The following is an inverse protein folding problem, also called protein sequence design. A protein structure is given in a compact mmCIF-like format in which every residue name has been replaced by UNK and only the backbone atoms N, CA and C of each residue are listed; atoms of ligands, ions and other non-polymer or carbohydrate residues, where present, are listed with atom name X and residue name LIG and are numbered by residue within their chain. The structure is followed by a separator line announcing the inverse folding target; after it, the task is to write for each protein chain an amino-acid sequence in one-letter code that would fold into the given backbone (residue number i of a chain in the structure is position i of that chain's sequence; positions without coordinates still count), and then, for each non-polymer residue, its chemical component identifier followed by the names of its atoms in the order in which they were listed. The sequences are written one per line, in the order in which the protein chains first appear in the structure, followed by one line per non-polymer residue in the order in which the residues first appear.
data_IF_109717868432
#
_entry.id   IF_109717868432
#
_cell.length_a   1.000
_cell.length_b   1.000
_cell.length_c   1.000
_cell.angle_alpha   90.00
_cell.angle_beta   90.00
_cell.angle_gamma   90.00
#
_symmetry.space_group_name_H-M   'P 1'
#
loop_
_entity.id
_entity.type
_entity.pdbx_description
1 polymer ?
#
# COMPACT_ATOMS: atom_id res chain seq x y z
N UNK A 1 28.53 27.96 16.04
CA UNK A 1 29.59 28.60 15.66
C UNK A 1 30.50 27.49 14.65
N UNK A 2 30.06 26.91 13.46
CA UNK A 2 31.29 26.04 12.99
C UNK A 2 32.26 26.62 12.81
N UNK A 3 33.24 26.06 12.98
CA UNK A 3 34.81 26.58 12.03
C UNK A 3 34.52 26.94 10.66
N UNK A 4 35.02 27.50 10.06
CA UNK A 4 35.09 27.08 8.38
C UNK A 4 35.63 26.08 7.95
N UNK A 5 35.77 24.96 7.85
CA UNK A 5 35.94 23.98 7.41
C UNK A 5 35.47 23.71 5.96
N UNK A 6 36.60 23.58 4.83
CA UNK A 6 36.39 23.97 3.63
C UNK A 6 35.97 22.80 3.05
N UNK A 7 34.51 22.30 3.02
CA UNK A 7 34.20 21.23 2.75
C UNK A 7 34.49 21.54 0.95
N UNK A 8 34.93 20.52 0.44
CA UNK A 8 35.45 20.50 -1.13
C UNK A 8 35.36 18.72 -1.41
N UNK A 9 35.01 17.69 -0.89
CA UNK A 9 34.83 16.31 -0.78
C UNK A 9 33.60 15.90 -0.17
N UNK A 10 32.95 15.05 -0.80
CA UNK A 10 31.90 14.08 -0.25
C UNK A 10 31.85 13.97 1.29
N UNK A 11 33.43 13.57 1.73
CA UNK A 11 33.52 13.05 2.98
C UNK A 11 33.75 13.81 4.16
N UNK A 12 33.45 14.89 3.51
CA UNK A 12 33.97 16.16 4.24
C UNK A 12 32.45 16.46 4.57
N UNK A 13 31.92 16.64 3.44
CA UNK A 13 30.02 16.86 3.36
C UNK A 13 29.72 16.33 4.60
N UNK A 14 29.41 14.55 3.98
CA UNK A 14 28.74 13.90 5.06
C UNK A 14 29.38 13.86 6.65
N UNK A 15 30.62 14.22 6.98
CA UNK A 15 30.67 14.66 8.76
C UNK A 15 30.85 15.67 8.76
N UNK A 16 30.41 16.89 7.81
CA UNK A 16 29.39 17.96 8.92
C UNK A 16 27.77 18.09 8.32
N UNK A 17 27.13 17.21 7.47
CA UNK A 17 25.92 16.89 7.67
C UNK A 17 25.73 16.29 8.81
N UNK A 18 26.83 15.15 9.41
CA UNK A 18 26.05 14.24 10.60
C UNK A 18 26.15 15.29 11.85
N UNK A 19 26.40 16.51 11.48
CA UNK A 19 27.22 17.66 12.84
C UNK A 19 25.55 18.63 12.97
N UNK A 20 25.03 18.47 11.89
CA UNK A 20 23.52 19.62 11.95
C UNK A 20 22.60 18.55 12.26
N UNK A 21 22.66 16.90 12.31
CA UNK A 21 21.41 15.95 12.44
C UNK A 21 21.30 15.91 13.40
N UNK A 22 20.10 16.12 13.72
CA UNK A 22 19.38 16.26 15.31
C UNK A 22 18.48 15.34 15.59
N UNK A 23 17.57 14.74 16.38
CA UNK A 23 16.79 13.71 16.59
C UNK A 23 15.54 13.69 15.94
N UNK A 24 15.42 15.20 14.89
CA UNK A 24 14.19 15.46 14.74
C UNK A 24 14.39 16.03 13.16
N UNK A 25 15.72 15.50 12.66
CA UNK A 25 15.69 15.80 11.16
C UNK A 25 16.68 17.18 11.07
N UNK A 26 17.14 17.32 10.12
CA UNK A 26 17.82 18.97 9.70
C UNK A 26 17.17 19.96 9.75
N UNK A 27 17.14 21.10 10.88
CA UNK A 27 16.26 21.86 10.11
C UNK A 27 16.63 23.57 8.94
N UNK A 28 15.68 23.24 7.84
CA UNK A 28 15.92 24.40 6.79
C UNK A 28 17.16 25.33 6.98
N UNK A 29 17.03 25.99 8.03
CA UNK A 29 18.19 27.20 8.38
C UNK A 29 19.72 26.41 8.83
N UNK A 30 19.93 25.30 9.24
CA UNK A 30 20.90 24.73 9.37
C UNK A 30 21.52 23.46 7.91
N UNK A 31 20.09 23.14 7.28
CA UNK A 31 20.76 22.91 5.86
C UNK A 31 21.50 23.99 4.81
N UNK A 32 20.76 24.90 5.11
CA UNK A 32 21.23 26.20 4.11
C UNK A 32 22.12 26.51 4.41
N UNK A 33 23.27 26.52 5.70
CA UNK A 33 24.11 26.94 6.02
C UNK A 33 24.99 25.89 5.39
N UNK A 34 24.87 24.35 5.23
CA UNK A 34 25.59 23.50 5.21
C UNK A 34 25.96 23.09 3.37
N UNK A 35 24.80 23.70 2.79
CA UNK A 35 24.48 23.54 1.40
C UNK A 35 25.78 24.52 0.99
N UNK A 36 25.47 26.15 2.05
CA UNK A 36 26.17 27.30 1.47
C UNK A 36 27.92 27.09 1.26
N UNK A 37 27.98 26.17 3.05
CA UNK A 37 29.32 25.64 3.20
C UNK A 37 29.96 24.79 1.98
N UNK A 38 29.62 23.58 1.35
CA UNK A 38 29.69 22.53 0.23
C UNK A 38 29.69 23.81 -1.13
N UNK A 39 29.04 24.51 -1.60
CA UNK A 39 28.88 24.96 -2.68
C UNK A 39 30.17 25.90 -2.52
N UNK A 40 30.64 26.67 -1.33
CA UNK A 40 31.69 27.82 -1.21
C UNK A 40 32.40 27.14 -1.26
N UNK A 41 33.23 25.88 -0.57
CA UNK A 41 34.23 24.89 -1.03
C UNK A 41 34.87 24.25 -1.93
N UNK A 42 33.59 24.01 -2.74
CA UNK A 42 33.80 23.02 -4.45
C UNK A 42 33.91 24.14 -5.15
N UNK A 43 33.47 25.59 -5.40
CA UNK A 43 33.88 26.93 -6.18
C UNK A 43 35.41 27.37 -5.33
N UNK A 44 35.83 26.89 -4.71
CA UNK A 44 37.34 27.26 -4.33
C UNK A 44 38.16 26.08 -4.78
N UNK A 45 37.92 25.43 -4.54
CA UNK A 45 38.70 23.66 -5.67
C UNK A 45 38.59 24.15 -6.94
N UNK A 46 37.75 24.87 -7.60
CA UNK A 46 37.19 25.00 -9.06
C UNK A 46 36.60 24.10 -9.80
N UNK A 47 35.81 23.43 -8.93
CA UNK A 47 34.43 22.62 -8.97
C UNK A 47 33.53 23.13 -9.72
N UNK A 48 32.69 22.82 -10.01
CA UNK A 48 31.05 23.79 -10.90
C UNK A 48 30.00 23.13 -9.71
N UNK A 49 29.19 23.99 -9.58
CA UNK A 49 27.64 24.31 -9.04
C UNK A 49 26.81 23.00 -9.13
N UNK A 50 27.37 22.26 -10.05
CA UNK A 50 26.36 20.90 -10.60
C UNK A 50 26.97 19.63 -9.67
N UNK A 51 28.46 19.75 -10.02
CA UNK A 51 29.07 18.84 -8.95
C UNK A 51 29.33 19.22 -7.12
N UNK A 52 29.28 20.32 -6.93
CA UNK A 52 28.88 20.62 -5.66
C UNK A 52 27.22 19.95 -5.22
N UNK A 53 26.16 20.61 -6.09
CA UNK A 53 25.11 19.84 -5.82
C UNK A 53 24.59 18.36 -5.89
N UNK A 54 25.47 17.80 -6.99
CA UNK A 54 25.47 16.07 -6.74
C UNK A 54 26.05 15.40 -5.37
N UNK A 55 27.05 16.30 -4.80
CA UNK A 55 27.55 16.46 -3.24
C UNK A 55 26.36 15.84 -2.32
N UNK A 56 25.77 17.22 -2.22
CA UNK A 56 24.80 17.71 -1.04
C UNK A 56 23.51 16.31 -1.16
N UNK A 57 23.11 15.89 -2.50
CA UNK A 57 21.78 15.21 -2.59
C UNK A 57 22.29 13.84 -2.37
N UNK A 58 23.76 13.80 -2.72
CA UNK A 58 23.97 12.24 -2.41
C UNK A 58 24.19 12.15 -0.77
N UNK A 59 24.72 12.81 0.00
CA UNK A 59 25.13 12.83 1.31
C UNK A 59 23.28 13.03 2.17
N UNK A 60 22.55 14.18 1.12
CA UNK A 60 21.35 13.67 2.08
C UNK A 60 20.53 12.20 1.84
N UNK A 61 21.39 11.66 0.57
CA UNK A 61 20.46 10.63 0.51
C UNK A 61 21.13 8.98 1.37
N UNK A 62 22.29 9.46 1.66
CA UNK A 62 23.16 8.22 2.56
C UNK A 62 22.94 8.51 3.87
N UNK A 63 22.65 9.67 4.08
CA UNK A 63 22.75 9.81 6.01
C UNK A 63 21.01 10.20 6.33
N UNK A 64 20.00 10.03 5.65
CA UNK A 64 18.45 10.63 5.94
C UNK A 64 17.93 9.47 4.76
N UNK A 65 17.79 8.74 4.07
CA UNK A 65 17.36 8.40 3.09
C UNK A 65 16.58 9.07 1.86
N UNK A 66 16.25 8.64 1.14
CA UNK A 66 15.61 8.81 0.12
C UNK A 66 14.24 9.47 0.64
N UNK A 67 13.50 9.16 1.68
CA UNK A 67 12.12 9.80 1.67
C UNK A 67 12.48 10.66 3.05
N UNK A 68 13.89 10.82 3.40
CA UNK A 68 14.26 11.89 4.43
C UNK A 68 14.20 13.07 3.94
N UNK A 69 14.90 12.52 2.72
CA UNK A 69 15.46 13.55 1.59
C UNK A 69 14.31 14.55 1.10
N UNK A 70 12.99 13.70 0.65
CA UNK A 70 11.95 13.91 -0.07
C UNK A 70 11.02 14.90 1.22
N UNK A 71 11.13 14.13 2.46
CA UNK A 71 10.42 15.00 3.77
C UNK A 71 11.47 16.71 3.97
N UNK A 72 12.68 16.72 3.68
CA UNK A 72 13.32 17.66 4.09
C UNK A 72 13.16 18.97 2.79
N UNK A 73 12.55 18.45 1.31
CA UNK A 73 12.38 18.91 0.57
C UNK A 73 11.20 19.84 0.65
N UNK A 74 10.06 18.86 1.14
CA UNK A 74 8.97 19.32 1.71
C UNK A 74 8.91 20.68 2.77
N UNK A 75 10.19 20.64 3.57
CA UNK A 75 9.95 21.51 4.48
C UNK A 75 10.77 22.94 3.65
N UNK A 76 11.76 22.67 2.75
CA UNK A 76 12.55 23.41 1.74
C UNK A 76 11.81 23.95 0.97
N UNK A 77 10.70 23.62 0.66
CA UNK A 77 9.15 24.28 0.02
C UNK A 77 8.86 25.32 0.67
N UNK A 78 8.54 25.24 1.92
CA UNK A 78 7.94 26.31 3.10
C UNK A 78 8.49 27.08 3.32
N UNK A 79 10.30 26.85 3.55
CA UNK A 79 11.00 27.83 4.43
C UNK A 79 11.62 28.43 3.34
N UNK A 80 12.19 28.00 2.25
CA UNK A 80 13.68 28.65 1.57
C UNK A 80 13.43 28.23 -0.14
N UNK A 81 12.45 28.93 -0.84
CA UNK A 81 11.86 28.36 -2.17
C UNK A 81 12.86 28.32 -3.31
N UNK A 82 14.12 28.88 -3.51
CA UNK A 82 14.84 28.91 -4.58
C UNK A 82 15.76 27.29 -3.85
N UNK A 83 16.43 27.79 -2.64
CA UNK A 83 16.93 26.15 -2.11
C UNK A 83 16.89 25.22 -2.53
N UNK A 84 14.91 24.70 -1.94
CA UNK A 84 14.07 23.80 -2.86
C UNK A 84 14.23 23.80 -4.03
N UNK A 85 14.36 24.89 -5.09
CA UNK A 85 14.05 24.30 -6.65
C UNK A 85 15.17 23.76 -6.94
N UNK A 86 17.05 24.45 -6.51
CA UNK A 86 18.14 23.99 -6.72
C UNK A 86 18.12 22.19 -6.74
N UNK A 87 17.73 21.84 -5.44
CA UNK A 87 17.71 20.78 -4.46
C UNK A 87 17.16 19.67 -4.53
N UNK A 88 15.75 20.02 -5.25
CA UNK A 88 15.08 18.97 -6.03
C UNK A 88 15.54 18.96 -7.47
N UNK A 89 15.91 19.81 -8.25
CA UNK A 89 16.24 19.32 -9.42
C UNK A 89 17.71 18.42 -9.38
N UNK A 90 18.37 18.31 -8.59
CA UNK A 90 19.69 18.09 -8.23
C UNK A 90 19.32 16.33 -7.90
N UNK A 91 18.11 16.40 -6.97
CA UNK A 91 17.84 15.07 -6.25
C UNK A 91 17.04 14.04 -7.10
N UNK A 92 16.52 14.83 -8.05
CA UNK A 92 15.88 14.10 -9.29
C UNK A 92 16.98 13.35 -9.93
N UNK A 93 17.60 14.40 -10.69
CA UNK A 93 18.83 13.46 -11.48
C UNK A 93 19.67 12.36 -10.48
N UNK A 94 20.22 12.56 -9.58
CA UNK A 94 20.65 11.81 -8.78
C UNK A 94 19.44 9.95 -8.90
N UNK A 95 18.26 10.34 -8.38
CA UNK A 95 17.49 9.27 -8.26
C UNK A 95 17.46 8.79 -9.90
N UNK A 96 17.34 9.46 -10.71
CA UNK A 96 17.89 8.95 -12.07
C UNK A 96 19.04 8.12 -12.72
N UNK A 97 19.95 8.71 -11.77
CA UNK A 97 21.10 8.12 -12.05
C UNK A 97 21.17 6.71 -11.21
N UNK A 98 20.69 6.83 -10.12
CA UNK A 98 20.70 5.60 -9.41
C UNK A 98 19.72 4.37 -9.79
N UNK A 99 18.42 4.73 -10.49
CA UNK A 99 17.38 3.85 -11.22
C UNK A 99 16.69 3.70 -9.89
N UNK A 100 16.09 5.13 -9.12
CA UNK A 100 15.95 4.47 -7.96
C UNK A 100 14.33 4.01 -7.95
N UNK A 101 13.88 2.77 -7.40
CA UNK A 101 13.14 2.30 -7.23
C UNK A 101 12.11 2.80 -6.43
N UNK A 102 10.98 2.46 -6.08
CA UNK A 102 9.96 2.73 -4.95
C UNK A 102 10.39 1.73 -3.47
N UNK A 103 10.90 0.34 -3.82
CA UNK A 103 11.41 -0.12 -2.62
C UNK A 103 12.32 0.65 -1.95
N UNK A 104 13.36 1.23 -2.73
CA UNK A 104 14.70 1.32 -2.59
C UNK A 104 14.28 2.84 -2.36
N UNK A 105 13.25 3.97 -2.34
CA UNK A 105 12.54 4.93 -1.82
C UNK A 105 12.14 5.00 -0.34
N UNK A 106 11.97 3.45 -0.18
CA UNK A 106 11.25 3.34 1.29
C UNK A 106 11.85 2.54 2.27
N UNK A 107 13.38 1.90 1.68
CA UNK A 107 14.14 1.20 1.91
C UNK A 107 15.05 1.98 3.34
N UNK A 108 15.23 3.44 3.36
CA UNK A 108 15.94 4.11 3.86
C UNK A 108 16.36 4.23 5.63
N UNK A 109 17.24 4.70 6.01
CA UNK A 109 17.38 4.62 7.71
C UNK A 109 16.93 5.89 8.48
N UNK A 110 15.14 6.29 7.97
CA UNK A 110 14.44 6.25 8.82
C UNK A 110 13.63 5.30 9.07
N UNK A 111 13.35 5.18 10.40
CA UNK A 111 12.81 4.34 10.90
C UNK A 111 11.68 5.20 11.28
N UNK A 112 11.10 4.85 10.14
CA UNK A 112 9.44 5.75 10.00
C UNK A 112 8.80 4.68 10.77
N UNK A 113 8.56 4.66 12.21
CA UNK A 113 7.37 5.63 12.39
C UNK A 113 5.65 5.31 12.19
N UNK A 114 5.94 3.84 11.54
CA UNK A 114 4.56 3.44 11.35
C UNK A 114 3.97 3.22 13.10
N UNK A 115 4.20 3.86 13.79
CA UNK A 115 3.51 3.40 15.07
C UNK A 115 2.24 4.02 15.23
N UNK A 116 1.45 2.26 15.25
CA UNK A 116 0.69 2.22 14.94
C UNK A 116 -1.04 3.03 15.17
N UNK A 117 -0.30 4.16 14.63
CA UNK A 117 -1.89 5.39 14.64
C UNK A 117 -2.24 5.16 12.95
N UNK A 118 -3.46 4.73 12.57
CA UNK A 118 -4.28 4.97 11.26
C UNK A 118 -3.92 6.30 10.72
N UNK A 119 -4.23 7.64 11.56
CA UNK A 119 -4.06 8.88 11.08
C UNK A 119 -2.66 9.02 10.61
N UNK A 120 -1.52 8.79 10.60
CA UNK A 120 -0.21 9.02 10.54
C UNK A 120 0.36 8.28 9.20
N UNK A 121 -0.43 6.45 9.06
CA UNK A 121 -0.12 6.35 7.70
C UNK A 121 -0.75 6.98 6.53
N UNK A 122 -1.76 7.80 6.63
CA UNK A 122 -2.33 8.86 5.40
C UNK A 122 -1.67 9.84 5.37
N UNK A 123 -1.10 10.27 6.14
CA UNK A 123 0.19 11.90 6.32
C UNK A 123 1.29 11.26 5.56
N UNK A 124 1.73 9.94 6.20
CA UNK A 124 2.73 9.37 5.44
C UNK A 124 2.94 8.87 4.23
N UNK A 125 1.87 8.47 3.33
CA UNK A 125 1.25 7.85 2.21
C UNK A 125 1.45 9.04 1.76
N UNK A 126 0.48 10.03 1.32
CA UNK A 126 0.32 11.50 1.14
C UNK A 126 1.85 12.14 0.85
N UNK A 127 2.37 12.68 1.62
CA UNK A 127 3.90 13.19 1.76
C UNK A 127 4.80 12.67 1.51
N UNK A 128 4.72 11.54 1.53
CA UNK A 128 6.07 10.58 0.85
C UNK A 128 5.74 10.08 -0.47
N UNK A 129 4.38 9.99 -0.82
CA UNK A 129 4.06 9.94 -2.23
C UNK A 129 4.17 11.00 -3.33
N UNK A 130 4.33 12.33 -2.62
CA UNK A 130 4.07 13.20 -3.41
C UNK A 130 5.50 13.70 -4.31
N UNK A 131 6.44 13.33 -3.24
CA UNK A 131 7.74 13.67 -3.98
C UNK A 131 8.83 12.90 -5.06
N UNK A 132 7.92 11.48 -4.70
CA UNK A 132 8.35 10.44 -5.40
C UNK A 132 7.74 10.08 -6.79
N UNK A 133 6.40 10.51 -6.85
CA UNK A 133 5.42 10.54 -7.79
C UNK A 133 6.21 11.89 -8.68
N UNK A 134 6.28 13.12 -8.52
CA UNK A 134 6.56 14.10 -9.10
C UNK A 134 8.37 13.40 -10.25
N UNK A 135 8.94 12.94 -9.58
CA UNK A 135 10.43 12.36 -9.80
C UNK A 135 9.86 11.20 -11.02
N UNK A 136 8.83 10.64 -10.72
CA UNK A 136 8.83 9.16 -11.59
C UNK A 136 7.75 9.67 -12.84
N UNK A 137 6.92 10.96 -12.60
CA UNK A 137 6.16 11.42 -13.61
C UNK A 137 7.53 12.45 -14.46
N UNK A 138 8.78 12.50 -14.18
CA UNK A 138 9.49 13.24 -14.77
C UNK A 138 10.62 12.10 -15.52
N UNK A 139 10.43 11.16 -15.11
CA UNK A 139 11.66 10.05 -15.86
C UNK A 139 10.59 9.03 -17.01
N UNK A 140 11.41 8.97 -18.19
CA UNK A 140 11.04 8.28 -18.70
C UNK A 140 11.46 6.57 -18.58
N UNK A 141 10.55 5.86 -18.68
CA UNK A 141 10.44 4.62 -17.94
C UNK A 141 10.71 3.76 -16.77
N UNK A 142 10.80 4.92 -16.00
CA UNK A 142 10.07 4.96 -14.43
C UNK A 142 8.87 4.01 -14.47
N UNK A 143 8.60 2.86 -14.24
CA UNK A 143 7.09 2.61 -14.35
C UNK A 143 6.04 2.91 -13.70
N UNK A 144 5.15 3.46 -13.79
CA UNK A 144 4.05 3.92 -13.50
C UNK A 144 3.76 2.88 -12.44
N UNK A 145 3.46 1.46 -12.95
CA UNK A 145 2.92 0.67 -12.58
C UNK A 145 4.00 -0.38 -11.03
N UNK A 146 5.33 0.14 -10.88
CA UNK A 146 5.97 -0.84 -10.18
C UNK A 146 5.69 -0.48 -8.59
N UNK A 147 5.57 1.28 -8.77
CA UNK A 147 5.48 1.75 -7.67
C UNK A 147 4.78 1.38 -6.71
N UNK A 148 3.30 1.31 -7.16
CA UNK A 148 1.61 1.11 -6.99
C UNK A 148 2.12 -0.38 -6.52
N UNK A 149 1.92 -1.21 -7.50
CA UNK A 149 2.82 -2.32 -6.75
C UNK A 149 3.05 -2.95 -5.58
N UNK A 150 4.39 -2.24 -5.49
CA UNK A 150 5.47 -2.46 -4.23
C UNK A 150 4.88 -1.66 -3.21
N UNK A 151 4.15 -0.61 -3.20
CA UNK A 151 3.10 0.06 -1.78
C UNK A 151 2.35 -0.97 -1.73
N UNK A 152 1.57 -1.14 -2.09
CA UNK A 152 0.40 -2.38 -2.00
C UNK A 152 1.19 -3.49 -1.80
N UNK A 153 2.29 -4.15 -2.17
CA UNK A 153 2.58 -5.48 -1.31
C UNK A 153 3.00 -5.05 -0.10
N UNK A 154 3.64 -4.44 0.06
CA UNK A 154 4.16 -3.72 1.67
C UNK A 154 3.07 -3.37 2.49
N UNK A 155 2.18 -2.82 2.18
CA UNK A 155 0.84 -2.70 2.94
C UNK A 155 -0.03 -3.60 3.14
N UNK A 156 -0.05 -4.19 2.47
CA UNK A 156 -1.18 -5.61 2.61
C UNK A 156 0.07 -6.32 3.35
N UNK A 157 0.89 -6.73 3.21
CA UNK A 157 1.66 -7.83 3.89
C UNK A 157 1.73 -7.05 5.56
N UNK A 158 1.41 -5.72 5.72
CA UNK A 158 1.78 -4.88 6.98
C UNK A 158 -0.14 -5.46 7.39
N UNK A 159 -1.38 -5.84 6.58
CA UNK A 159 -2.07 -5.34 6.88
C UNK A 159 -3.08 -4.25 6.75
N UNK A 160 -2.60 -3.32 6.12
CA UNK A 160 -3.07 -1.93 5.43
C UNK A 160 -3.06 -1.56 4.38
N UNK A 161 -3.53 -2.79 3.49
CA UNK A 161 -4.33 -2.53 2.14
C UNK A 161 -5.36 -1.41 1.84
N UNK A 162 -6.38 -1.61 2.97
CA UNK A 162 -7.75 -0.84 3.19
C UNK A 162 -7.52 0.91 3.33
N UNK A 163 -6.09 1.22 3.79
CA UNK A 163 -5.77 2.35 3.96
C UNK A 163 -5.90 2.86 2.18
N UNK A 164 -5.65 2.27 1.52
CA UNK A 164 -5.79 3.14 0.09
C UNK A 164 -6.86 3.50 -0.25
N UNK A 165 -7.65 2.73 -0.23
CA UNK A 165 -9.29 2.77 0.17
C UNK A 165 -9.94 3.45 0.83
N UNK A 166 -9.44 4.02 2.03
CA UNK A 166 -9.82 5.30 2.69
C UNK A 166 -9.42 6.12 2.60
N UNK A 167 -8.25 6.71 1.92
CA UNK A 167 -7.45 7.81 1.56
C UNK A 167 -8.41 8.22 0.18
N UNK A 168 -8.52 7.08 -1.13
CA UNK A 168 -9.36 7.89 -1.87
C UNK A 168 -10.49 7.70 -1.80
N UNK A 169 -11.34 7.40 -0.90
CA UNK A 169 -12.84 7.52 -0.61
C UNK A 169 -12.83 9.28 -0.14
N UNK A 170 -12.13 9.07 1.00
CA UNK A 170 -12.28 10.39 1.74
C UNK A 170 -11.59 11.89 0.73
N UNK A 171 -11.16 11.31 -0.78
CA UNK A 171 -10.73 12.42 -1.43
C UNK A 171 -11.09 12.36 -2.73
N UNK A 172 -12.75 11.62 -2.87
CA UNK A 172 -13.56 11.63 -4.10
C UNK A 172 -14.59 12.41 -3.97
N UNK A 173 -15.40 12.68 -3.04
CA UNK A 173 -16.84 13.87 -2.90
C UNK A 173 -15.31 15.04 -3.74
N UNK A 174 -15.60 16.11 -4.36
CA UNK A 174 -14.89 16.98 -4.99
C UNK A 174 -15.49 17.93 -4.46
N UNK A 175 -16.56 17.73 -3.41
CA UNK A 175 -17.63 19.00 -3.32
C UNK A 175 -17.10 19.24 -1.22
N UNK A 176 -16.14 18.34 -1.07
CA UNK A 176 -15.88 17.93 0.70
C UNK A 176 -14.49 17.91 1.24
N UNK A 177 -13.77 17.40 0.19
CA UNK A 177 -12.42 17.79 1.01
C UNK A 177 -11.25 18.16 -0.49
N UNK A 178 -11.06 19.64 -0.24
CA UNK A 178 -10.11 20.16 -1.27
C UNK A 178 -8.67 19.13 -0.73
N UNK A 179 -7.72 18.90 -1.54
CA UNK A 179 -6.65 18.75 -1.40
C UNK A 179 -5.53 19.93 -0.88
N UNK A 180 -4.79 19.97 -0.05
CA UNK A 180 -4.56 21.16 0.89
C UNK A 180 -3.22 21.81 -0.15
N UNK A 181 -2.53 20.89 -0.91
CA UNK A 181 -1.97 21.67 -2.21
C UNK A 181 -1.61 20.59 -3.19
N UNK A 182 -0.82 21.40 -4.47
CA UNK A 182 -1.03 20.39 -5.89
C UNK A 182 0.01 19.05 -5.60
N UNK A 183 0.85 18.65 -4.82
CA UNK A 183 1.97 17.90 -4.38
C UNK A 183 0.66 16.69 -3.83
N UNK A 184 -0.29 16.90 -3.07
CA UNK A 184 -1.19 15.84 -2.43
C UNK A 184 -2.03 15.25 -3.66
N UNK A 185 -2.23 16.41 -4.34
CA UNK A 185 -3.20 16.07 -5.90
C UNK A 185 -3.31 15.56 -6.89
N UNK A 186 -1.70 15.91 -7.12
CA UNK A 186 -1.00 14.87 -8.04
C UNK A 186 -0.92 13.14 -7.12
N UNK A 187 -0.60 13.36 -6.40
CA UNK A 187 -0.39 12.36 -5.51
C UNK A 187 -2.00 11.22 -5.55
N UNK A 188 -2.81 11.81 -4.96
CA UNK A 188 -4.53 11.28 -5.16
C UNK A 188 -4.43 11.16 -6.55
N UNK A 189 -4.36 11.77 -7.62
CA UNK A 189 -4.73 11.33 -8.98
C UNK A 189 -4.24 10.37 -9.50
N UNK A 190 -2.73 10.09 -9.32
CA UNK A 190 -1.62 8.70 -9.40
C UNK A 190 -2.86 7.34 -8.71
N UNK A 191 -2.48 7.56 -7.75
CA UNK A 191 -3.11 6.50 -6.74
C UNK A 191 -4.57 6.30 -7.37
N UNK A 192 -5.65 7.13 -7.43
CA UNK A 192 -6.76 6.83 -8.24
C UNK A 192 -6.85 6.06 -9.33
N UNK A 193 -5.87 6.51 -10.28
CA UNK A 193 -5.68 5.90 -11.68
C UNK A 193 -5.71 4.24 -11.46
N UNK A 194 -3.85 4.40 -10.59
CA UNK A 194 -3.83 3.15 -10.69
C UNK A 194 -4.26 1.97 -9.73
N UNK A 195 -5.22 2.76 -8.85
CA UNK A 195 -6.34 1.74 -7.79
C UNK A 195 -7.38 1.39 -9.13
N UNK A 196 -8.39 2.20 -9.40
CA UNK A 196 -9.03 1.49 -10.78
C UNK A 196 -8.33 0.33 -11.67
N UNK A 197 -6.91 0.44 -11.80
CA UNK A 197 -6.47 -0.36 -12.94
C UNK A 197 -6.23 -1.91 -11.78
N UNK A 198 -5.37 -1.75 -10.68
CA UNK A 198 -5.14 -2.86 -10.09
C UNK A 198 -6.36 -3.51 -8.89
N UNK A 199 -7.43 -2.78 -8.39
CA UNK A 199 -7.53 -3.11 -6.65
C UNK A 199 -8.82 -4.09 -7.75
N UNK A 200 -8.45 -5.70 -8.30
CA UNK A 200 -8.80 -6.27 -8.48
C UNK A 200 -9.57 -7.66 -7.51
N UNK A 201 -10.20 -8.24 -7.69
CA UNK A 201 -10.85 -9.37 -6.65
C UNK A 201 -9.78 -10.15 -6.35
N UNK A 202 -8.94 -10.63 -7.43
CA UNK A 202 -7.78 -12.12 -7.15
C UNK A 202 -6.59 -10.68 -6.93
N UNK A 203 -6.44 -9.58 -6.77
CA UNK A 203 -5.71 -8.87 -6.07
C UNK A 203 -5.69 -8.70 -4.84
N UNK A 204 -6.97 -8.26 -4.23
CA UNK A 204 -7.47 -8.26 -2.70
C UNK A 204 -7.38 -9.54 -2.26
N UNK A 205 -7.98 -10.92 -2.96
CA UNK A 205 -7.98 -12.35 -2.40
C UNK A 205 -6.23 -12.32 -1.86
N UNK A 206 -5.74 -12.41 -3.01
CA UNK A 206 -3.80 -13.02 -3.00
C UNK A 206 -3.12 -12.47 -1.82
N UNK A 207 -3.71 -10.58 -1.66
CA UNK A 207 -2.84 -9.80 -0.95
C UNK A 207 -3.25 -10.62 1.05
N UNK A 208 -3.87 -11.63 1.28
CA UNK A 208 -4.53 -11.67 2.39
C UNK A 208 -3.59 -13.31 3.00
N UNK A 209 -2.92 -12.63 3.87
CA UNK A 209 -1.53 -13.14 4.62
C UNK A 209 -2.40 -14.67 5.43
N UNK A 210 -2.21 -15.32 4.66
CA UNK A 210 -3.14 -17.02 5.69
C UNK A 210 -1.94 -17.38 6.89
N UNK A 211 -0.49 -16.84 6.75
CA UNK A 211 0.61 -18.11 7.64
C UNK A 211 1.07 -17.00 8.64
N UNK A 212 0.42 -15.51 8.72
CA UNK A 212 1.25 -14.90 9.86
C UNK A 212 0.05 -14.19 11.00
N UNK A 213 -0.88 -13.72 10.15
CA UNK A 213 -1.44 -12.78 10.71
C UNK A 213 -3.17 -12.84 11.32
N UNK A 214 -3.79 -12.82 12.21
CA UNK A 214 -4.73 -13.08 12.52
C UNK A 214 -6.45 -12.91 11.53
N UNK A 215 -7.49 -13.88 12.01
CA UNK A 215 -8.33 -13.76 10.78
C UNK A 215 -9.08 -12.59 11.11
N UNK A 216 -8.63 -11.37 12.26
CA UNK A 216 -9.35 -10.43 12.56
C UNK A 216 -8.92 -9.36 11.50
N UNK A 217 -7.89 -9.92 11.10
CA UNK A 217 -7.73 -9.18 9.30
C UNK A 217 -8.64 -9.46 8.02
N UNK A 218 -8.95 -10.68 7.85
CA UNK A 218 -9.99 -10.93 6.99
C UNK A 218 -11.17 -10.52 6.83
N UNK A 219 -11.58 -9.86 7.87
CA UNK A 219 -13.07 -8.87 7.47
C UNK A 219 -12.51 -7.61 6.76
N UNK A 220 -10.95 -7.29 6.67
CA UNK A 220 -11.09 -6.32 5.60
C UNK A 220 -10.91 -6.54 4.40
N UNK A 221 -10.42 -8.02 3.48
CA UNK A 221 -10.97 -7.79 2.81
C UNK A 221 -12.47 -8.03 2.14
N UNK A 222 -13.23 -8.93 2.98
CA UNK A 222 -14.66 -9.01 2.85
C UNK A 222 -15.24 -7.30 2.38
N UNK A 223 -15.04 -6.02 3.18
CA UNK A 223 -15.64 -5.08 3.14
C UNK A 223 -14.97 -3.89 1.63
N UNK A 224 -13.53 -4.55 1.22
CA UNK A 224 -12.74 -4.01 0.38
C UNK A 224 -13.63 -4.69 -0.96
N UNK A 225 -13.82 -5.88 -0.87
CA UNK A 225 -14.46 -6.32 -2.11
C UNK A 225 -16.17 -5.87 -1.87
N UNK A 226 -16.93 -5.87 -0.64
CA UNK A 226 -17.73 -5.36 -1.08
C UNK A 226 -17.85 -4.01 -1.79
N UNK A 227 -17.00 -2.74 -1.07
CA UNK A 227 -17.16 -1.41 -1.88
C UNK A 227 -16.61 -1.48 -3.67
N UNK A 228 -15.66 -2.74 -3.87
CA UNK A 228 -15.41 -2.94 -5.22
C UNK A 228 -16.84 -2.91 -6.37
N UNK A 229 -17.52 -4.04 -5.37
CA UNK A 229 -18.77 -4.36 -5.96
C UNK A 229 -19.89 -2.87 -6.20
N UNK A 230 -20.27 -2.36 -5.35
CA UNK A 230 -20.84 -1.27 -5.84
C UNK A 230 -20.11 -0.06 -6.44
N UNK A 231 -19.26 -0.31 -6.62
CA UNK A 231 -18.15 0.28 -8.19
C UNK A 231 -18.52 0.03 -9.42
N UNK A 232 -18.70 -1.13 -9.28
CA UNK A 232 -19.08 -2.07 -10.64
C UNK A 232 -20.34 -2.62 -11.20
N UNK A 233 -21.35 -2.63 -9.97
CA UNK A 233 -22.66 -3.13 -10.17
C UNK A 233 -23.18 -2.23 -10.58
N UNK A 234 -24.10 -1.23 -11.00
CA UNK A 234 -25.04 -0.25 -11.36
C UNK A 234 -26.41 -0.61 -10.92
N UNK A 235 -27.11 -0.23 -9.90
CA UNK A 235 -28.30 -0.64 -9.38
C UNK A 235 -29.83 0.27 -10.00
N UNK A 236 -30.29 -0.54 -10.51
CA UNK A 236 -31.92 0.09 -10.72
C UNK A 236 -32.15 0.30 -9.55
N UNK A 237 -32.95 1.25 -8.95
CA UNK A 237 -34.09 2.04 -7.94
C UNK A 237 -35.02 1.01 -8.01
N UNK A 238 -35.10 0.44 -6.97
CA UNK A 238 -35.61 -0.86 -6.56
C UNK A 238 -35.72 -2.33 -6.51
N UNK A 239 -34.44 -2.45 -7.20
CA UNK A 239 -34.18 -3.98 -7.55
C UNK A 239 -33.61 -4.75 -6.43
N UNK A 240 -34.09 -5.58 -5.99
CA UNK A 240 -34.48 -6.54 -5.14
C UNK A 240 -33.14 -7.72 -5.64
N UNK A 241 -32.97 -7.69 -6.58
CA UNK A 241 -31.69 -8.97 -6.64
C UNK A 241 -30.20 -8.17 -6.89
N UNK A 242 -30.10 -6.88 -6.61
CA UNK A 242 -28.45 -6.19 -5.93
C UNK A 242 -27.76 -7.31 -5.94
N UNK A 243 -27.99 -7.85 -4.83
CA UNK A 243 -26.79 -8.76 -3.81
C UNK A 243 -26.29 -9.98 -4.70
N UNK A 244 -27.23 -10.60 -5.62
CA UNK A 244 -27.14 -11.71 -6.36
C UNK A 244 -26.21 -10.86 -7.43
N UNK A 245 -26.23 -9.98 -7.96
CA UNK A 245 -25.79 -9.80 -9.24
C UNK A 245 -24.78 -8.93 -8.81
N UNK A 246 -24.15 -8.51 -7.20
CA UNK A 246 -22.83 -8.72 -6.86
C UNK A 246 -21.89 -9.50 -6.76
N UNK A 247 -22.92 -10.85 -5.97
CA UNK A 247 -22.02 -11.94 -6.02
C UNK A 247 -21.72 -12.84 -7.27
N UNK A 248 -22.34 -12.59 -8.26
CA UNK A 248 -22.11 -13.38 -9.47
C UNK A 248 -21.37 -12.75 -10.20
N UNK A 249 -21.07 -10.81 -10.04
CA UNK A 249 -19.99 -10.38 -10.87
C UNK A 249 -18.48 -11.20 -9.81
N UNK A 250 -18.80 -10.98 -8.74
CA UNK A 250 -17.55 -11.59 -7.99
C UNK A 250 -17.18 -12.65 -8.46
N UNK A 251 -17.74 -13.36 -8.44
CA UNK A 251 -17.57 -15.00 -8.84
C UNK A 251 -16.91 -14.99 -10.62
N UNK A 252 -17.34 -14.51 -11.19
CA UNK A 252 -17.03 -14.16 -12.28
C UNK A 252 -15.92 -13.68 -12.80
N UNK A 253 -15.03 -12.52 -11.77
CA UNK A 253 -13.96 -11.74 -12.61
C UNK A 253 -12.93 -12.51 -10.84
N UNK A 254 -13.13 -13.51 -10.51
CA UNK A 254 -12.58 -14.99 -10.08
C UNK A 254 -12.57 -16.22 -10.97
N UNK A 255 -11.86 -16.14 -12.16
CA UNK A 255 -12.25 -17.24 -13.12
C UNK A 255 -10.91 -18.17 -12.80
N UNK A 256 -10.35 -18.16 -11.41
CA UNK A 256 -9.70 -19.25 -11.04
C UNK A 256 -9.92 -19.59 -9.95
N UNK A 257 -10.08 -21.17 -9.84
CA UNK A 257 -10.35 -22.09 -8.46
C UNK A 257 -9.24 -22.06 -7.68
N UNK A 258 -8.26 -21.47 -7.89
CA UNK A 258 -6.99 -21.40 -7.00
C UNK A 258 -7.40 -20.09 -5.89
N UNK A 259 -8.79 -19.51 -5.84
CA UNK A 259 -8.65 -18.25 -5.12
C UNK A 259 -10.08 -19.06 -3.91
N UNK A 260 -10.99 -20.35 -4.61
CA UNK A 260 -12.23 -20.33 -3.96
C UNK A 260 -12.14 -21.31 -2.21
N UNK A 261 -10.86 -21.41 -1.64
CA UNK A 261 -10.11 -21.65 -0.73
C UNK A 261 -10.13 -19.99 0.06
N UNK A 262 -9.68 -19.42 -0.38
CA UNK A 262 -9.28 -17.83 0.07
C UNK A 262 -10.46 -17.15 0.24
N UNK A 263 -11.20 -17.43 -0.83
CA UNK A 263 -12.61 -16.69 -0.58
C UNK A 263 -13.86 -17.23 0.11
N UNK A 264 -13.81 -18.60 0.32
CA UNK A 264 -14.76 -19.28 1.97
C UNK A 264 -14.04 -18.86 2.88
N UNK A 265 -13.04 -18.71 3.83
CA UNK A 265 -12.29 -18.06 4.11
C UNK A 265 -12.76 -16.94 4.62
N UNK A 266 -12.60 -16.12 3.35
CA UNK A 266 -12.90 -14.66 3.64
C UNK A 266 -14.95 -14.30 4.05
N UNK A 267 -15.50 -15.06 3.59
CA UNK A 267 -16.79 -15.01 3.49
C UNK A 267 -17.47 -15.41 4.61
N UNK A 268 -17.37 -16.84 5.06
CA UNK A 268 -17.81 -17.93 6.02
C UNK A 268 -18.15 -17.38 7.33
N UNK A 269 -17.08 -16.29 8.00
CA UNK A 269 -17.29 -15.74 9.00
C UNK A 269 -18.74 -14.59 9.16
N UNK A 270 -18.86 -13.62 7.87
CA UNK A 270 -19.53 -13.08 7.86
C UNK A 270 -20.88 -13.50 6.90
N UNK A 271 -21.18 -14.72 6.93
CA UNK A 271 -22.08 -15.32 6.17
C UNK A 271 -23.55 -15.12 6.93
N UNK A 272 -23.68 -14.89 8.29
CA UNK A 272 -24.72 -14.84 9.28
C UNK A 272 -25.16 -13.39 9.12
N UNK A 273 -24.42 -12.15 8.77
CA UNK A 273 -24.31 -10.83 9.30
C UNK A 273 -24.21 -10.00 7.78
N UNK A 274 -23.75 -10.69 6.72
CA UNK A 274 -23.48 -9.99 5.28
C UNK A 274 -24.47 -11.08 4.58
N UNK A 275 -25.32 -9.99 3.90
CA UNK A 275 -25.81 -11.14 2.79
C UNK A 275 -25.14 -11.28 1.57
N UNK A 276 -24.50 -10.24 1.57
CA UNK A 276 -23.31 -10.76 -0.08
C UNK A 276 -22.64 -11.60 0.67
N UNK A 277 -22.20 -11.84 1.45
CA UNK A 277 -21.14 -13.69 2.11
C UNK A 277 -22.08 -14.55 1.75
N UNK A 278 -23.28 -14.59 2.05
CA UNK A 278 -23.95 -15.49 1.83
C UNK A 278 -24.55 -16.26 0.34
N UNK A 279 -24.36 -14.97 -0.25
CA UNK A 279 -25.12 -15.01 -1.35
C UNK A 279 -23.77 -15.84 -1.83
N UNK A 280 -22.69 -15.19 -1.93
CA UNK A 280 -21.28 -15.18 -2.61
C UNK A 280 -21.06 -16.78 -2.09
N UNK A 281 -21.81 -17.62 -0.97
CA UNK A 281 -21.08 -19.09 -0.66
C UNK A 281 -22.17 -19.47 -1.16
N UNK A 282 -23.39 -19.31 -1.71
CA UNK A 282 -24.47 -19.85 -2.59
C UNK A 282 -24.11 -20.38 -3.70
N UNK A 283 -23.36 -18.90 -4.42
CA UNK A 283 -23.20 -19.19 -6.39
C UNK A 283 -21.62 -20.02 -5.98
N UNK A 284 -21.22 -20.17 -5.10
CA UNK A 284 -19.77 -21.19 -4.93
C UNK A 284 -20.19 -22.29 -4.61
N UNK A 285 -21.38 -22.98 -4.23
CA UNK A 285 -22.10 -23.75 -3.81
C UNK A 285 -22.27 -24.52 -5.56
N UNK A 286 -22.80 -23.83 -6.35
CA UNK A 286 -23.09 -24.43 -7.62
C UNK A 286 -21.74 -25.02 -8.39
N UNK A 287 -20.29 -24.12 -8.30
CA UNK A 287 -19.47 -24.37 -8.79
C UNK A 287 -18.95 -25.74 -8.51
N UNK A 288 -18.95 -26.05 -6.78
CA UNK A 288 -18.31 -27.16 -5.82
C UNK A 288 -18.85 -27.93 -6.84
N UNK A 289 -20.49 -28.06 -6.43
CA UNK A 289 -21.42 -29.03 -7.01
C UNK A 289 -21.08 -30.05 -8.15
N UNK A 290 -20.69 -29.12 -9.34
CA UNK A 290 -20.32 -29.42 -10.66
C UNK A 290 -18.93 -30.22 -10.62
N UNK A 291 -18.30 -29.86 -10.03
CA UNK A 291 -16.69 -30.47 -9.92
C UNK A 291 -16.50 -31.15 -8.74
N UNK A 292 -16.93 -32.39 -8.63
CA UNK A 292 -16.41 -33.52 -7.37
C UNK A 292 -15.00 -33.50 -7.20
N UNK A 293 -14.26 -33.39 -8.16
CA UNK A 293 -12.66 -33.63 -8.01
C UNK A 293 -12.12 -32.38 -7.59
N UNK A 294 -13.24 -31.48 -7.78
CA UNK A 294 -12.26 -29.72 -7.07
C UNK A 294 -12.96 -30.12 -5.46
N UNK A 295 -13.48 -30.26 -5.72
CA UNK A 295 -14.11 -30.53 -3.77
C UNK A 295 -13.73 -30.82 -3.20
N UNK A 296 -12.99 -32.52 -3.64
CA UNK A 296 -12.67 -33.04 -2.45
C UNK A 296 -11.15 -32.36 -2.63
N UNK A 297 -10.40 -31.89 -3.76
CA UNK A 297 -9.20 -31.57 -3.62
C UNK A 297 -9.29 -29.97 -2.23
N UNK A 298 -9.99 -28.90 -2.73
CA UNK A 298 -10.69 -28.26 -1.45
C UNK A 298 -10.80 -28.58 -0.08
N UNK A 299 -11.72 -29.62 -0.08
CA UNK A 299 -11.73 -29.81 1.00
C UNK A 299 -10.61 -30.13 1.57
N UNK A 300 -9.51 -30.85 1.49
CA UNK A 300 -8.04 -31.65 1.55
C UNK A 300 -7.20 -30.51 2.07
N UNK A 301 -7.70 -29.39 1.26
CA UNK A 301 -7.03 -28.16 1.96
C UNK A 301 -7.51 -27.64 3.01
N UNK A 302 -8.65 -27.60 3.03
CA UNK A 302 -9.16 -26.79 3.88
C UNK A 302 -9.19 -27.59 5.38
N UNK A 303 -9.27 -29.30 5.45
CA UNK A 303 -8.43 -29.72 6.62
C UNK A 303 -7.57 -29.38 7.15
N UNK A 304 -6.22 -29.12 5.77
CA UNK A 304 -5.20 -28.75 6.67
C UNK A 304 -4.97 -27.66 6.94
N UNK A 305 -5.30 -26.64 6.66
CA UNK A 305 -5.37 -24.98 7.03
C UNK A 305 -6.08 -24.52 7.95
N UNK A 306 -7.40 -25.02 8.27
CA UNK A 306 -7.76 -24.77 9.10
C UNK A 306 -7.39 -25.01 10.42
N UNK A 307 -6.82 -25.68 10.61
CA UNK A 307 -6.06 -26.42 12.23
C UNK A 307 -5.08 -25.00 12.88
N UNK A 308 -4.56 -24.68 11.41
CA UNK A 308 -3.62 -23.88 11.42
C UNK A 308 -3.39 -22.89 12.06
N UNK A 309 -4.88 -22.24 12.09
CA UNK A 309 -5.24 -20.77 12.52
C UNK A 309 -5.16 -20.74 13.94
N UNK A 310 -4.37 -19.38 14.76
CA UNK A 310 -4.66 -19.35 15.76
C UNK A 310 -6.17 -18.83 16.59
N UNK A 311 -6.58 -19.98 17.61
CA UNK A 311 -7.36 -19.84 18.31
C UNK A 311 -7.97 -18.21 19.00
N UNK A 312 -6.65 -17.77 19.67
CA UNK A 312 -7.28 -16.49 19.99
C UNK A 312 -6.94 -15.06 19.05
N UNK A 313 -6.69 -15.25 17.86
CA UNK A 313 -6.88 -14.76 16.42
C UNK A 313 -8.15 -14.76 15.86
N UNK A 314 -9.32 -15.65 16.05
CA UNK A 314 -10.20 -15.53 15.79
C UNK A 314 -11.37 -14.43 16.70
N UNK A 315 -12.24 -13.80 15.60
CA UNK A 315 -13.39 -13.23 15.55
C UNK A 315 -14.36 -14.31 15.65
N UNK A 316 -14.58 -15.96 15.48
CA UNK A 316 -14.80 -16.90 15.29
C UNK A 316 -15.03 -17.10 16.91
N UNK A 317 -16.69 -17.16 17.32
CA UNK A 317 -17.00 -18.20 18.28
C UNK A 317 -16.62 -19.61 18.07
N UNK A 318 -15.63 -19.76 17.97
CA UNK A 318 -15.60 -21.52 17.43
C UNK A 318 -15.39 -22.07 18.98
N UNK A 319 -16.94 -22.35 19.34
CA UNK A 319 -17.58 -23.42 20.39
C UNK A 319 -17.38 -24.97 19.65
N UNK A 320 -17.41 -24.64 18.51
CA UNK A 320 -16.70 -25.70 17.55
C UNK A 320 -15.87 -25.73 15.95
N UNK A 321 -14.44 -26.16 15.96
CA UNK A 321 -13.28 -26.29 14.96
C UNK A 321 -13.88 -26.88 14.05
N UNK A 322 -14.66 -27.75 13.68
CA UNK A 322 -15.47 -28.56 12.47
C UNK A 322 -16.01 -27.51 11.44
N UNK A 323 -16.71 -26.65 12.78
CA UNK A 323 -17.98 -26.12 12.07
C UNK A 323 -17.83 -25.68 10.36
N UNK A 324 -16.19 -24.48 10.31
CA UNK A 324 -16.47 -24.39 8.96
C UNK A 324 -16.31 -25.20 7.80
N UNK A 325 -15.77 -26.82 8.01
CA UNK A 325 -15.34 -27.56 6.86
C UNK A 325 -16.71 -28.38 6.97
N UNK A 326 -17.36 -28.32 7.78
CA UNK A 326 -19.00 -29.13 8.00
C UNK A 326 -20.04 -28.59 6.64
N UNK A 327 -20.08 -26.96 6.91
CA UNK A 327 -20.72 -25.57 6.39
C UNK A 327 -19.97 -26.06 4.31
N UNK A 328 -18.45 -26.11 4.76
CA UNK A 328 -18.01 -26.19 3.52
C UNK A 328 -18.76 -27.60 2.87
N UNK A 329 -18.62 -29.15 3.69
CA UNK A 329 -19.21 -30.04 3.03
C UNK A 329 -20.83 -30.07 2.82
N UNK A 330 -21.51 -29.56 3.21
CA UNK A 330 -22.90 -29.42 2.99
C UNK A 330 -23.46 -28.17 1.60
N UNK A 331 -22.26 -27.55 1.59
CA UNK A 331 -22.05 -26.83 0.41
C UNK A 331 -21.90 -27.38 -0.74
N UNK A 332 -20.92 -28.06 -1.06
CA UNK A 332 -19.45 -28.42 -1.74
C UNK A 332 -20.50 -30.06 -2.37
N UNK A 333 -20.79 -30.82 -1.73
CA UNK A 333 -21.45 -32.16 -1.60
C UNK A 333 -22.89 -32.47 -2.17
N UNK A 334 -23.57 -33.20 -2.70
CA UNK A 334 -25.55 -33.98 -2.40
C UNK A 334 -25.05 -34.72 -1.47
N UNK A 335 -26.15 -34.37 -0.29
CA UNK A 335 -26.49 -34.92 0.43
C UNK A 335 -26.76 -36.58 0.09
N UNK A 336 -27.07 -37.59 0.39
CA UNK A 336 -27.41 -39.33 -0.10
C UNK A 336 -28.56 -38.71 -0.30
N UNK A 337 -29.80 -39.01 -0.33
CA UNK A 337 -30.68 -39.26 -0.51
C UNK A 337 -30.87 -40.47 0.19
N UNK A 338 -31.21 -40.57 1.44
CA UNK A 338 -31.73 -41.11 2.72
C UNK A 338 -32.60 -42.61 1.63
N UNK A 339 -32.60 -43.48 1.17
CA UNK A 339 -33.77 -44.41 1.16
C UNK A 339 -34.49 -44.16 2.19
N UNK A 340 -35.62 -44.13 1.94
CA UNK A 340 -37.01 -44.16 3.16
C UNK A 340 -36.92 -45.22 2.87
N UNK A 341 -36.54 -46.46 4.44
CA UNK A 341 -36.68 -47.54 4.52
C UNK A 341 -38.53 -47.51 5.11
#
# INVERSE_FOLDING_TARGET
MMHRNHISNFEQAQSAYKLIQDWNGVPVSKFAEFDKAVMGGFKKAGMNEAEASEVVVKVLTEEIGNLGAARLLNDLQKGNPELFARTQSSLYQYWNKIQLSYSSFHDGKISMGMSESPYHIQDVILDTFSEYFKYAKQVPGSEDDSAYKSMMKDLESKGYGGFVDNIIRTFSPPSEFKPANDATRIALEYLKKQHVKYNTPSAIIKAVPFEEKSLNVLGNPFYRLSALCKSKVEVEVGAVDEVKKQAKWLIKELDDWVFDKKFFLIMYPLREKEELAASVLEQLSFRWKKDEALSKALESDLKKSIPQIPAGKLRWSMTEPDAPLNYFRDLAFEKPILASK
#
